data_IF_927997011442
#
_entry.id   IF_927997011442
#
_cell.length_a   1.000
_cell.length_b   1.000
_cell.length_c   1.000
_cell.angle_alpha   90.00
_cell.angle_beta   90.00
_cell.angle_gamma   90.00
#
_symmetry.space_group_name_H-M   'P 1'
#
loop_
_entity.id
_entity.type
_entity.pdbx_description
1 polymer ?
#
# COMPACT_ATOMS: atom_id res chain seq x y z
N UNK A 1 5.60 -15.00 11.47
CA UNK A 1 6.72 -15.60 11.47
C UNK A 1 5.95 -17.34 11.86
N UNK A 2 5.82 -18.16 11.50
CA UNK A 2 5.42 -19.41 11.51
C UNK A 2 6.20 -20.09 12.82
N UNK A 3 5.94 -20.33 13.94
CA UNK A 3 6.04 -20.91 14.66
C UNK A 3 7.24 -21.76 14.80
N UNK A 4 8.45 -21.46 15.31
CA UNK A 4 9.28 -22.41 15.21
C UNK A 4 9.50 -23.64 15.28
N UNK A 5 9.93 -24.95 14.68
CA UNK A 5 10.03 -25.91 15.34
C UNK A 5 10.75 -26.17 16.52
N UNK A 6 10.67 -27.00 17.02
CA UNK A 6 11.75 -27.60 18.96
C UNK A 6 12.53 -27.04 19.15
N UNK A 7 13.85 -26.91 17.79
CA UNK A 7 15.20 -26.63 17.48
C UNK A 7 15.46 -25.59 16.32
N UNK A 8 14.52 -24.45 16.02
CA UNK A 8 14.61 -23.40 15.16
C UNK A 8 14.60 -22.47 16.10
N UNK A 9 16.26 -21.29 16.01
CA UNK A 9 15.92 -19.93 16.18
C UNK A 9 15.39 -19.00 15.79
N UNK A 10 14.39 -18.31 16.27
CA UNK A 10 13.92 -17.16 15.16
C UNK A 10 15.09 -16.46 15.06
N UNK A 11 14.72 -16.13 13.59
CA UNK A 11 15.94 -15.41 12.66
C UNK A 11 15.80 -13.62 13.37
N UNK A 12 14.61 -13.49 13.76
CA UNK A 12 14.19 -11.95 14.54
C UNK A 12 13.11 -12.27 15.38
N UNK A 13 13.56 -11.82 16.52
CA UNK A 13 12.67 -11.55 17.80
C UNK A 13 11.17 -10.75 17.69
N UNK A 14 11.69 -9.69 17.47
CA UNK A 14 10.93 -8.25 16.43
C UNK A 14 11.37 -7.10 15.63
N UNK A 15 10.20 -5.98 15.42
CA UNK A 15 10.63 -4.94 14.82
C UNK A 15 11.92 -4.35 15.35
N UNK A 16 12.09 -4.02 16.42
CA UNK A 16 13.50 -4.07 16.57
C UNK A 16 15.02 -4.38 16.96
N UNK A 17 14.54 -5.71 16.84
CA UNK A 17 15.84 -7.03 16.48
C UNK A 17 15.99 -6.73 15.23
N UNK A 18 15.27 -7.05 14.75
CA UNK A 18 15.41 -7.03 12.93
C UNK A 18 15.63 -5.60 12.46
N UNK A 19 15.55 -4.04 13.07
CA UNK A 19 16.34 -2.88 12.91
C UNK A 19 17.76 -2.94 13.42
N UNK A 20 17.65 -3.53 14.57
CA UNK A 20 19.40 -3.56 15.21
C UNK A 20 20.10 -4.65 14.28
N UNK A 21 20.11 -5.97 14.10
CA UNK A 21 20.46 -6.96 12.94
C UNK A 21 20.89 -6.39 11.79
N UNK A 22 19.70 -5.45 11.27
CA UNK A 22 19.86 -4.82 9.77
C UNK A 22 21.45 -3.72 9.44
N UNK A 23 20.94 -3.16 10.79
CA UNK A 23 21.92 -2.23 10.90
C UNK A 23 23.14 -2.74 11.26
N UNK A 24 23.42 -3.66 11.91
CA UNK A 24 24.42 -4.70 12.10
C UNK A 24 25.19 -5.19 11.19
N UNK A 25 24.51 -5.65 10.41
CA UNK A 25 24.83 -6.29 8.82
C UNK A 25 25.37 -5.22 7.98
N UNK A 26 24.49 -4.51 7.20
CA UNK A 26 24.19 -3.51 6.13
C UNK A 26 24.32 -2.07 6.48
N UNK A 27 24.59 -1.62 7.57
CA UNK A 27 24.77 -0.46 8.31
C UNK A 27 23.58 0.43 7.89
N UNK A 28 23.58 1.67 8.24
CA UNK A 28 22.39 2.77 8.36
C UNK A 28 21.75 2.64 6.68
N UNK A 29 22.55 2.35 5.50
CA UNK A 29 22.26 2.20 4.68
C UNK A 29 21.30 1.11 3.77
N UNK A 30 21.52 0.53 4.35
CA UNK A 30 21.37 -0.75 4.27
C UNK A 30 19.37 -0.69 4.61
N UNK A 31 18.59 0.45 5.21
CA UNK A 31 17.65 0.21 5.65
C UNK A 31 16.96 1.27 4.26
N UNK A 32 17.45 2.09 3.78
CA UNK A 32 16.87 2.65 2.54
C UNK A 32 17.01 1.77 1.35
N UNK A 33 17.37 0.47 1.44
CA UNK A 33 17.78 -0.19 0.11
C UNK A 33 16.38 -0.63 -0.54
N UNK A 34 16.64 -0.15 -1.69
CA UNK A 34 14.90 -0.26 -2.75
C UNK A 34 14.21 1.13 -2.26
N UNK A 35 14.07 1.66 -1.50
CA UNK A 35 13.35 3.18 -1.98
C UNK A 35 13.36 3.87 -2.91
N UNK A 36 14.29 3.37 -4.28
CA UNK A 36 14.24 4.52 -5.34
C UNK A 36 12.93 4.14 -6.42
N UNK A 37 12.66 2.83 -6.34
CA UNK A 37 11.26 2.15 -7.01
C UNK A 37 10.35 3.16 -6.03
N UNK A 38 9.67 3.11 -4.92
CA UNK A 38 8.89 3.70 -4.48
C UNK A 38 8.71 4.93 -4.49
N UNK A 39 9.73 5.71 -4.81
CA UNK A 39 10.16 7.07 -4.36
C UNK A 39 9.48 7.72 -5.91
N UNK A 40 9.97 6.91 -6.74
CA UNK A 40 9.70 7.65 -8.50
C UNK A 40 8.18 7.51 -8.81
N UNK A 41 7.77 6.58 -8.44
CA UNK A 41 6.42 6.00 -8.08
C UNK A 41 5.05 6.96 -7.53
N UNK A 42 5.69 7.17 -6.52
CA UNK A 42 4.44 7.73 -5.43
C UNK A 42 3.59 8.53 -5.82
N UNK A 43 4.33 9.79 -6.41
CA UNK A 43 3.69 11.45 -7.05
C UNK A 43 3.04 10.67 -8.20
N UNK A 44 2.78 10.34 -9.12
CA UNK A 44 2.03 10.04 -9.97
C UNK A 44 0.76 9.03 -9.51
N UNK A 45 1.32 7.88 -8.80
CA UNK A 45 -0.22 7.13 -8.06
C UNK A 45 -0.50 7.79 -7.72
N UNK A 46 -0.46 9.29 -6.61
CA UNK A 46 -1.32 9.68 -5.62
C UNK A 46 -1.93 11.00 -6.44
N UNK A 47 -1.87 11.25 -7.40
CA UNK A 47 -2.50 12.16 -8.60
C UNK A 47 -3.39 11.41 -9.23
N UNK A 48 -2.74 10.31 -9.83
CA UNK A 48 -4.16 10.07 -10.39
C UNK A 48 -5.04 9.20 -9.02
N UNK A 49 -4.87 8.73 -8.14
CA UNK A 49 -5.52 8.31 -7.08
C UNK A 49 -6.33 9.70 -6.46
N UNK A 50 -6.11 10.85 -6.24
CA UNK A 50 -6.97 12.17 -6.17
C UNK A 50 -7.61 12.06 -7.14
N UNK A 51 -7.38 12.09 -8.68
CA UNK A 51 -7.95 12.62 -9.69
C UNK A 51 -9.36 11.81 -9.73
N UNK A 52 -8.67 9.99 -10.10
CA UNK A 52 -9.82 8.98 -9.70
C UNK A 52 -10.95 9.60 -9.02
N UNK A 53 -10.44 9.78 -7.56
CA UNK A 53 -11.17 10.03 -6.68
C UNK A 53 -12.12 11.11 -7.11
N UNK A 54 -11.99 12.19 -7.36
CA UNK A 54 -12.84 13.40 -7.70
C UNK A 54 -13.59 12.59 -9.34
N UNK A 55 -13.36 12.12 -10.02
CA UNK A 55 -14.26 11.61 -10.82
C UNK A 55 -15.36 10.69 -10.13
N UNK A 56 -15.00 9.81 -9.22
CA UNK A 56 -16.03 8.86 -8.58
C UNK A 56 -16.85 9.65 -7.33
N UNK A 57 -16.33 11.00 -7.21
CA UNK A 57 -17.64 11.88 -6.24
C UNK A 57 -18.75 12.02 -7.42
N UNK A 58 -18.01 12.99 -8.32
CA UNK A 58 -18.91 13.30 -9.30
C UNK A 58 -20.14 12.21 -9.81
N UNK A 59 -19.60 11.06 -9.90
CA UNK A 59 -20.31 9.94 -10.34
C UNK A 59 -21.41 9.05 -9.66
N UNK A 60 -20.99 9.61 -8.66
CA UNK A 60 -22.06 9.19 -7.18
C UNK A 60 -22.81 10.38 -6.90
N UNK A 61 -22.74 11.83 -7.34
CA UNK A 61 -23.36 13.04 -6.67
C UNK A 61 -24.40 13.29 -7.33
N UNK A 62 -25.89 13.27 -6.79
CA UNK A 62 -27.07 13.03 -7.65
C UNK A 62 -27.19 14.40 -7.28
N UNK A 63 -26.91 15.65 -6.51
CA UNK A 63 -27.28 16.90 -7.11
C UNK A 63 -25.92 17.58 -6.15
N UNK A 64 -25.63 18.77 -7.31
CA UNK A 64 -24.62 19.53 -7.04
C UNK A 64 -24.49 20.70 -5.39
N UNK A 65 -25.00 20.29 -4.90
CA UNK A 65 -25.52 21.14 -3.14
C UNK A 65 -25.57 19.68 -2.18
N UNK A 66 -25.61 18.36 -2.68
CA UNK A 66 -25.86 17.38 -1.68
C UNK A 66 -24.54 17.30 -0.98
N UNK A 67 -24.64 17.38 0.37
CA UNK A 67 -22.91 16.48 0.85
C UNK A 67 -23.00 15.23 0.87
N UNK A 68 -21.98 14.48 0.04
CA UNK A 68 -22.19 13.03 0.46
C UNK A 68 -21.78 12.13 1.39
N UNK A 69 -22.59 11.00 1.45
CA UNK A 69 -22.87 9.87 2.61
C UNK A 69 -21.62 9.35 2.77
N UNK A 70 -21.45 8.95 3.86
CA UNK A 70 -20.02 7.86 3.89
C UNK A 70 -19.90 7.11 3.53
N UNK A 71 -21.03 6.14 2.95
CA UNK A 71 -21.06 4.87 1.45
C UNK A 71 -20.41 5.37 0.26
N UNK A 72 -21.13 6.94 0.00
CA UNK A 72 -20.84 7.67 -1.43
C UNK A 72 -19.53 7.97 -1.17
N UNK A 73 -18.78 8.35 -0.30
CA UNK A 73 -17.26 8.61 -0.41
C UNK A 73 -16.89 7.17 -0.41
N UNK A 74 -17.14 6.57 -0.06
CA UNK A 74 -16.11 5.12 0.13
C UNK A 74 -16.63 4.37 -1.44
N UNK A 75 -17.59 4.44 -2.05
CA UNK A 75 -17.53 4.01 -3.49
C UNK A 75 -16.99 5.00 -4.04
N UNK A 76 -16.86 6.24 -4.39
CA UNK A 76 -15.88 7.14 -5.05
C UNK A 76 -14.23 6.66 -4.83
N UNK A 77 -14.44 6.45 -3.49
CA UNK A 77 -12.55 5.89 -3.01
C UNK A 77 -12.20 4.99 -3.50
N UNK A 78 -13.17 3.98 -4.13
CA UNK A 78 -12.69 2.45 -3.96
C UNK A 78 -12.81 2.42 -5.71
N UNK A 79 -13.57 3.30 -6.70
CA UNK A 79 -13.50 3.98 -7.67
C UNK A 79 -11.76 4.21 -8.18
N UNK A 80 -11.54 5.33 -7.38
CA UNK A 80 -10.00 5.73 -7.53
C UNK A 80 -9.35 5.02 -7.27
N UNK A 81 -9.21 3.58 -6.09
CA UNK A 81 -8.33 2.41 -6.43
C UNK A 81 -8.26 2.00 -7.68
N UNK A 82 -9.43 1.53 -8.51
CA UNK A 82 -9.02 0.97 -10.09
C UNK A 82 -8.29 1.87 -10.57
N UNK A 83 -8.21 3.01 -10.88
CA UNK A 83 -7.10 3.83 -12.04
C UNK A 83 -5.67 4.00 -10.63
N UNK A 84 -5.70 3.78 -10.07
CA UNK A 84 -4.59 3.64 -9.15
C UNK A 84 -4.03 1.97 -9.58
N UNK A 85 -4.65 1.11 -8.97
CA UNK A 85 -4.18 0.01 -9.45
C UNK A 85 -3.48 -0.28 -11.31
N UNK A 86 -4.33 0.20 -11.93
CA UNK A 86 -3.58 0.02 -13.36
C UNK A 86 -2.31 0.30 -13.74
N UNK A 87 -2.04 1.60 -13.00
CA UNK A 87 -0.31 2.18 -13.04
C UNK A 87 0.47 1.35 -12.18
N UNK A 88 -0.14 0.64 -10.85
CA UNK A 88 0.64 0.43 -9.93
C UNK A 88 0.68 -0.86 -9.96
N UNK A 89 0.05 -1.71 -10.78
CA UNK A 89 0.11 -3.18 -10.72
C UNK A 89 1.26 -4.03 -11.86
N UNK A 90 1.81 -3.16 -12.68
CA UNK A 90 2.79 -3.45 -13.31
C UNK A 90 4.10 -3.61 -12.44
N UNK A 91 3.99 -1.97 -11.65
CA UNK A 91 5.25 -2.00 -10.59
C UNK A 91 5.32 -3.25 -9.34
N UNK A 92 4.12 -3.29 -8.91
CA UNK A 92 3.97 -4.63 -7.57
C UNK A 92 4.36 -5.77 -8.56
N UNK A 93 4.27 -5.88 -9.67
CA UNK A 93 4.70 -7.42 -10.06
C UNK A 93 6.04 -7.38 -10.15
N UNK A 94 6.58 -6.51 -11.15
CA UNK A 94 8.12 -6.29 -11.62
C UNK A 94 8.88 -6.66 -9.61
N UNK A 95 8.22 -5.72 -9.22
CA UNK A 95 9.05 -5.93 -7.11
C UNK A 95 8.76 -7.50 -6.77
N UNK A 96 7.49 -7.84 -6.82
CA UNK A 96 7.25 -8.95 -6.28
C UNK A 96 8.77 -9.92 -7.32
N UNK A 97 8.30 -9.92 -8.21
CA UNK A 97 9.72 -11.13 -9.52
C UNK A 97 10.83 -11.35 -8.58
N UNK A 98 10.99 -9.66 -8.41
CA UNK A 98 12.43 -9.54 -7.97
C UNK A 98 12.76 -9.86 -6.28
N UNK A 99 12.19 -9.52 -5.83
CA UNK A 99 12.26 -10.06 -4.37
C UNK A 99 11.90 -11.97 -4.27
N UNK A 100 11.58 -12.12 -5.14
CA UNK A 100 11.46 -14.01 -5.33
C UNK A 100 12.00 -14.38 -5.55
N UNK A 101 12.94 -13.87 -6.83
CA UNK A 101 14.27 -14.34 -7.53
C UNK A 101 15.47 -14.44 -6.37
N UNK A 102 15.22 -13.80 -5.11
CA UNK A 102 16.94 -13.54 -4.24
C UNK A 102 16.79 -14.87 -3.48
N UNK A 103 17.54 -15.57 -3.62
CA UNK A 103 18.44 -16.78 -3.35
C UNK A 103 19.99 -17.47 -3.71
N UNK A 104 19.86 -18.44 -3.13
CA UNK A 104 21.61 -19.07 -3.66
C UNK A 104 21.32 -19.35 -5.56
N UNK A 105 20.66 -19.51 -5.93
CA UNK A 105 20.61 -19.46 -7.60
C UNK A 105 20.74 -18.35 -8.60
N UNK A 106 21.24 -18.86 -9.49
CA UNK A 106 21.88 -17.25 -10.39
C UNK A 106 20.52 -16.66 -10.56
N UNK A 107 20.40 -15.56 -10.38
CA UNK A 107 19.13 -14.64 -10.57
C UNK A 107 19.18 -14.64 -12.09
N UNK A 108 17.44 -14.93 -12.20
CA UNK A 108 16.83 -14.65 -13.33
C UNK A 108 16.83 -13.39 -14.32
N UNK A 109 16.34 -12.26 -13.15
CA UNK A 109 16.45 -11.00 -13.72
C UNK A 109 17.82 -10.11 -13.01
N UNK A 110 18.72 -9.46 -13.70
CA UNK A 110 19.20 -8.31 -13.53
C UNK A 110 18.88 -7.30 -12.61
N UNK A 111 17.65 -6.86 -13.03
CA UNK A 111 17.00 -5.68 -12.69
C UNK A 111 15.50 -5.71 -13.10
N UNK A 112 14.90 -4.52 -12.37
CA UNK A 112 13.15 -4.48 -12.70
C UNK A 112 13.11 -3.99 -14.33
N UNK A 113 14.51 -3.48 -15.01
CA UNK A 113 13.88 -3.10 -16.92
C UNK A 113 14.20 -4.05 -17.52
N UNK A 114 15.13 -5.25 -16.76
CA UNK A 114 15.12 -6.54 -17.51
C UNK A 114 14.32 -7.43 -17.57
N UNK A 115 13.71 -7.54 -15.97
CA UNK A 115 12.27 -8.70 -15.60
C UNK A 115 11.59 -7.96 -16.53
N UNK A 116 10.92 -6.33 -16.85
CA UNK A 116 10.07 -6.04 -17.41
C UNK A 116 10.08 -6.09 -19.07
N UNK A 117 11.10 -6.71 -19.83
CA UNK A 117 11.50 -6.70 -21.19
C UNK A 117 11.44 -8.36 -21.20
N UNK A 118 11.32 -8.90 -20.72
CA UNK A 118 11.73 -10.22 -20.29
C UNK A 118 10.41 -10.59 -20.16
N UNK A 119 9.23 -10.13 -19.37
CA UNK A 119 7.82 -10.17 -18.85
C UNK A 119 7.08 -10.01 -20.76
N UNK A 120 7.22 -8.99 -20.84
CA UNK A 120 7.01 -8.34 -22.24
C UNK A 120 7.27 -9.37 -23.63
N UNK A 121 8.42 -10.28 -23.24
CA UNK A 121 8.88 -11.02 -24.78
C UNK A 121 8.16 -12.67 -24.12
N UNK A 122 7.96 -12.96 -22.98
CA UNK A 122 7.47 -14.52 -22.68
C UNK A 122 6.01 -14.22 -22.99
N UNK A 123 5.08 -12.49 -22.95
CA UNK A 123 3.45 -13.25 -23.04
C UNK A 123 2.94 -11.67 -23.16
N UNK A 124 4.04 -10.56 -23.77
CA UNK A 124 3.38 -8.90 -23.36
C UNK A 124 2.85 -8.37 -22.68
N UNK A 125 1.81 -7.94 -22.96
CA UNK A 125 1.54 -6.64 -21.70
C UNK A 125 0.55 -7.48 -20.63
N UNK A 126 -0.45 -8.78 -21.20
CA UNK A 126 -1.13 -9.84 -20.40
C UNK A 126 0.19 -10.31 -18.89
N UNK A 127 1.40 -10.47 -19.68
CA UNK A 127 2.31 -11.07 -18.74
C UNK A 127 3.12 -9.97 -17.77
N UNK A 128 2.64 -8.73 -18.13
CA UNK A 128 2.95 -7.38 -17.15
C UNK A 128 1.69 -7.73 -15.96
N UNK A 129 0.08 -7.63 -16.38
CA UNK A 129 -1.00 -7.17 -15.62
C UNK A 129 -1.74 -8.63 -14.86
N UNK A 130 -0.59 -9.58 -15.20
CA UNK A 130 -1.01 -11.04 -14.57
C UNK A 130 -1.05 -10.61 -12.93
N UNK A 131 -2.20 -10.89 -12.22
CA UNK A 131 -2.88 -11.00 -10.92
C UNK A 131 -3.10 -9.68 -10.77
N UNK A 132 -3.69 -8.92 -11.44
CA UNK A 132 -4.24 -7.27 -10.90
C UNK A 132 -5.52 -7.72 -10.69
N UNK A 133 -6.37 -8.56 -10.66
CA UNK A 133 -7.55 -9.10 -9.94
C UNK A 133 -7.24 -9.22 -8.39
N UNK A 134 -6.17 -9.66 -8.26
CA UNK A 134 -5.81 -9.85 -7.10
C UNK A 134 -5.14 -8.79 -5.83
N UNK A 135 -4.39 -7.72 -6.87
CA UNK A 135 -4.69 -6.25 -6.35
C UNK A 135 -5.43 -5.25 -6.27
N UNK A 136 -6.44 -5.45 -7.16
CA UNK A 136 -7.75 -4.63 -7.27
C UNK A 136 -8.52 -5.25 -5.90
N UNK A 137 -9.02 -6.41 -5.65
CA UNK A 137 -9.48 -6.74 -4.70
C UNK A 137 -9.02 -6.45 -3.06
N UNK A 138 -7.89 -6.03 -3.32
CA UNK A 138 -7.14 -5.21 -2.11
C UNK A 138 -7.28 -3.74 -1.72
N UNK A 139 -6.66 -3.00 -3.06
CA UNK A 139 -6.52 -2.05 -3.19
C UNK A 139 -7.98 -1.20 -3.16
N UNK A 140 -9.29 -1.59 -3.68
CA UNK A 140 -10.35 -1.01 -4.06
C UNK A 140 -11.05 -0.53 -2.30
N UNK A 141 -11.50 -2.34 -1.73
CA UNK A 141 -11.69 -1.82 -0.57
C UNK A 141 -11.03 -0.52 0.68
N UNK A 142 -9.27 -0.71 0.48
CA UNK A 142 -8.30 -0.26 1.22
C UNK A 142 -8.46 1.09 0.67
N UNK A 143 -8.65 1.62 -0.46
CA UNK A 143 -8.92 3.14 -1.00
C UNK A 143 -10.19 3.40 -0.43
N UNK A 144 -11.08 2.50 -0.33
CA UNK A 144 -12.75 3.46 -0.15
C UNK A 144 -12.36 3.71 1.28
N UNK A 145 -12.07 2.79 2.00
CA UNK A 145 -11.81 3.29 3.37
C UNK A 145 -11.19 4.26 3.22
N UNK A 146 -9.70 4.23 3.07
CA UNK A 146 -8.68 5.44 3.34
C UNK A 146 -9.83 6.96 3.02
N UNK A 147 -10.33 7.37 1.82
CA UNK A 147 -10.94 8.03 1.29
C UNK A 147 -12.07 8.66 2.01
N UNK A 148 -12.93 7.54 2.74
CA UNK A 148 -14.15 8.25 2.96
C UNK A 148 -13.67 8.25 4.99
N UNK A 149 -12.67 8.12 5.87
CA UNK A 149 -11.96 8.52 6.46
C UNK A 149 -11.38 9.50 6.53
N UNK A 150 -10.63 9.72 5.50
CA UNK A 150 -9.86 11.35 5.04
C UNK A 150 -10.74 12.62 5.05
N UNK A 151 -12.27 11.88 4.49
CA UNK A 151 -13.24 13.16 4.20
C UNK A 151 -14.37 13.28 5.23
N UNK A 152 -14.46 12.07 6.23
CA UNK A 152 -15.30 12.57 7.39
C UNK A 152 -14.34 13.22 8.67
N UNK A 153 -13.44 12.76 8.77
CA UNK A 153 -12.19 13.49 9.77
C UNK A 153 -11.78 14.97 9.55
N UNK A 154 -11.81 15.32 7.86
CA UNK A 154 -12.00 16.61 7.70
C UNK A 154 -13.17 17.33 8.42
N UNK A 155 -14.35 16.57 7.69
CA UNK A 155 -15.48 17.38 7.56
C UNK A 155 -15.75 17.43 9.47
N UNK A 156 -15.35 16.87 10.38
CA UNK A 156 -15.57 16.90 12.01
C UNK A 156 -14.32 17.96 12.43
N UNK A 157 -13.19 17.97 11.89
CA UNK A 157 -12.29 18.77 12.25
C UNK A 157 -12.19 20.15 11.42
N UNK A 158 -12.89 20.69 10.09
CA UNK A 158 -13.71 21.81 9.66
C UNK A 158 -13.95 23.04 10.47
N UNK A 159 -13.76 24.23 10.93
CA UNK A 159 -14.24 25.09 11.61
C UNK A 159 -15.14 25.89 10.79
N UNK A 160 -16.06 26.77 11.55
CA UNK A 160 -17.35 26.95 10.83
C UNK A 160 -16.70 28.38 9.40
N UNK A 161 -15.83 27.70 8.74
CA UNK A 161 -15.24 29.00 7.36
C UNK A 161 -15.01 27.96 6.41
N UNK A 162 -14.87 26.48 6.88
CA UNK A 162 -15.37 25.61 6.16
C UNK A 162 -13.68 25.20 5.28
N UNK A 163 -12.71 26.01 6.00
CA UNK A 163 -11.37 25.82 5.46
C UNK A 163 -10.90 24.47 6.86
N UNK A 164 -10.05 23.86 6.32
CA UNK A 164 -9.09 23.19 6.58
C UNK A 164 -7.83 23.43 7.17
N UNK A 165 -6.99 23.77 8.09
CA UNK A 165 -5.60 24.08 7.91
C UNK A 165 -4.82 22.26 7.77
N UNK A 166 -3.60 22.70 7.39
CA UNK A 166 -2.35 22.14 7.29
C UNK A 166 -2.26 20.57 8.72
N UNK A 167 -2.27 21.17 10.15
CA UNK A 167 -2.40 20.15 10.53
C UNK A 167 -3.61 18.95 10.28
N UNK A 168 -4.32 19.84 10.55
CA UNK A 168 -5.98 18.84 10.22
C UNK A 168 -5.66 17.62 9.01
N UNK A 169 -4.80 18.54 7.88
CA UNK A 169 -5.19 17.67 7.06
C UNK A 169 -4.08 16.19 7.09
N UNK A 170 -3.12 16.50 7.73
CA UNK A 170 -2.05 15.80 8.19
C UNK A 170 -2.66 14.97 9.25
N UNK A 171 -3.42 15.37 10.22
CA UNK A 171 -3.72 14.13 11.18
C UNK A 171 -4.75 13.67 10.29
N UNK A 172 -5.59 13.82 9.82
CA UNK A 172 -6.89 13.19 8.69
C UNK A 172 -6.42 12.00 7.98
N UNK A 173 -4.94 12.44 7.11
CA UNK A 173 -4.42 12.04 6.57
C UNK A 173 -3.84 10.40 7.29
N UNK A 174 -3.12 10.97 7.64
CA UNK A 174 -2.57 9.83 9.15
C UNK A 174 -3.57 8.17 9.66
N UNK A 175 -4.97 9.09 10.09
CA UNK A 175 -5.52 8.36 10.40
C UNK A 175 -6.25 7.55 9.14
N UNK A 176 -6.81 8.35 8.17
CA UNK A 176 -7.02 7.50 6.64
C UNK A 176 -5.92 5.96 6.07
N UNK A 177 -4.68 6.64 6.47
CA UNK A 177 -3.91 5.69 6.38
C UNK A 177 -3.96 4.30 7.21
N UNK A 178 -4.24 4.83 8.50
CA UNK A 178 -4.38 3.97 9.54
C UNK A 178 -5.48 2.95 9.33
N UNK A 179 -6.79 3.52 8.74
CA UNK A 179 -8.02 2.86 8.30
C UNK A 179 -8.17 2.08 7.09
N UNK A 180 -7.31 2.38 6.08
CA UNK A 180 -6.37 1.91 5.10
C UNK A 180 -6.30 0.64 5.14
N UNK A 181 -4.73 0.78 6.52
CA UNK A 181 -3.97 -0.15 6.37
C UNK A 181 -4.98 -1.52 7.38
N UNK A 182 -5.97 -1.26 8.02
CA UNK A 182 -6.60 -2.14 8.57
C UNK A 182 -7.56 -3.26 8.01
N UNK A 183 -8.29 -2.84 6.69
CA UNK A 183 -8.33 -3.56 5.88
C UNK A 183 -7.93 -4.02 4.77
N UNK A 184 -6.54 -3.39 4.71
CA UNK A 184 -5.33 -4.04 3.65
C UNK A 184 -4.90 -4.78 4.16
N UNK A 185 -4.64 -4.87 5.58
CA UNK A 185 -3.77 -6.14 6.56
C UNK A 185 -3.98 -7.57 6.32
N UNK A 186 -5.67 -8.21 6.12
CA UNK A 186 -5.77 -9.19 6.19
C UNK A 186 -5.30 -10.07 4.98
N UNK A 187 -5.88 -9.59 3.26
CA UNK A 187 -4.89 -9.77 2.04
C UNK A 187 -3.44 -9.91 2.42
N UNK A 188 -2.56 -8.67 2.67
CA UNK A 188 -1.50 -8.76 2.55
C UNK A 188 -0.56 -9.59 3.48
N UNK A 189 -1.74 -10.20 4.45
CA UNK A 189 -1.08 -11.30 5.18
C UNK A 189 -1.24 -12.67 4.51
N UNK A 190 -2.35 -12.88 3.67
CA UNK A 190 -2.16 -13.88 2.94
C UNK A 190 -1.56 -13.77 1.54
N UNK A 191 -1.29 -12.93 0.88
CA UNK A 191 -0.35 -12.79 -0.18
C UNK A 191 1.10 -12.86 0.10
N UNK A 192 2.03 -12.04 1.92
CA UNK A 192 2.84 -12.56 1.79
C UNK A 192 2.98 -14.32 2.27
N UNK A 193 2.27 -14.73 2.92
CA UNK A 193 2.56 -16.43 3.42
C UNK A 193 2.93 -17.01 2.22
N UNK A 194 1.67 -17.00 1.36
CA UNK A 194 1.64 -17.41 0.12
C UNK A 194 2.78 -17.67 -0.34
N UNK A 195 3.47 -16.05 -0.92
CA UNK A 195 4.98 -16.29 -1.59
C UNK A 195 6.10 -16.29 -0.53
N UNK A 196 5.92 -16.37 0.83
CA UNK A 196 6.99 -16.76 1.57
C UNK A 196 7.25 -18.42 2.02
N UNK A 197 6.04 -19.27 1.67
CA UNK A 197 6.22 -20.64 1.84
C UNK A 197 6.71 -21.75 0.71
N UNK A 198 7.09 -22.44 0.90
CA UNK A 198 7.63 -23.64 0.32
C UNK A 198 7.05 -24.05 -0.95
N UNK A 199 7.94 -24.44 -2.20
CA UNK A 199 6.43 -24.54 -3.21
C UNK A 199 5.76 -25.93 -2.70
N UNK A 200 4.61 -25.76 -3.35
CA UNK A 200 3.89 -27.05 -3.13
C UNK A 200 3.07 -27.14 -1.26
N UNK A 201 3.21 -26.42 -0.82
CA UNK A 201 2.87 -26.14 0.57
C UNK A 201 1.28 -25.77 0.59
N UNK A 202 0.45 -24.66 -0.37
CA UNK A 202 -0.37 -24.44 -0.41
C UNK A 202 -0.80 -24.51 -1.57
N UNK A 203 -1.65 -26.05 -1.65
CA UNK A 203 -1.95 -26.46 -3.50
C UNK A 203 -3.25 -25.27 -3.49
N UNK A 204 -4.08 -25.19 -2.80
CA UNK A 204 -5.63 -24.80 -3.15
C UNK A 204 -5.54 -22.64 -2.77
N UNK A 205 -4.02 -22.35 -3.07
CA UNK A 205 -3.83 -21.23 -3.62
C UNK A 205 -4.08 -20.34 -1.94
N UNK A 206 -4.75 -18.89 -1.96
CA UNK A 206 -4.52 -17.81 -0.84
C UNK A 206 -6.06 -18.82 -0.06
N UNK A 207 -6.83 -19.60 -0.77
CA UNK A 207 -8.19 -20.35 0.22
C UNK A 207 -7.43 -21.28 1.55
N UNK A 208 -6.42 -21.79 0.91
CA UNK A 208 -5.59 -22.94 1.63
C UNK A 208 -5.07 -21.95 2.42
N UNK A 209 -3.87 -20.96 2.13
CA UNK A 209 -3.37 -20.51 3.99
C UNK A 209 -4.88 -19.63 4.30
N UNK A 210 -5.58 -19.31 3.96
CA UNK A 210 -6.61 -18.82 5.16
C UNK A 210 -6.71 -19.53 5.68
N UNK A 211 -7.17 -20.96 5.35
CA UNK A 211 -7.71 -21.93 6.25
C UNK A 211 -6.78 -22.19 7.22
N UNK A 212 -5.59 -22.52 6.72
CA UNK A 212 -4.42 -23.34 7.67
C UNK A 212 -4.06 -21.79 8.72
N UNK A 213 -3.92 -20.77 8.23
CA UNK A 213 -3.71 -19.61 9.34
C UNK A 213 -4.51 -19.48 10.51
N UNK A 214 -6.37 -19.23 9.92
CA UNK A 214 -6.61 -19.62 10.69
C UNK A 214 -6.64 -21.13 11.97
N UNK A 215 -6.66 -21.68 11.10
CA UNK A 215 -6.63 -22.91 12.05
C UNK A 215 -5.15 -22.95 13.43
N UNK A 216 -4.04 -22.68 12.45
CA UNK A 216 -2.75 -22.93 13.23
C UNK A 216 -2.24 -21.34 14.24
N UNK A 217 -2.93 -20.22 13.65
CA UNK A 217 -2.74 -19.27 14.45
C UNK A 217 -3.69 -18.58 15.03
N UNK A 218 -4.82 -19.15 14.36
CA UNK A 218 -6.45 -18.27 14.74
C UNK A 218 -6.08 -16.76 14.17
N UNK A 219 -7.30 -16.09 14.48
CA UNK A 219 -7.81 -15.08 13.50
C UNK A 219 -7.09 -13.78 13.87
N UNK A 220 -6.41 -13.70 14.66
CA UNK A 220 -5.45 -12.26 14.85
C UNK A 220 -4.06 -12.48 13.98
N UNK A 221 -3.75 -14.01 13.38
CA UNK A 221 -2.85 -14.25 12.72
C UNK A 221 -3.27 -12.88 11.40
N UNK A 222 -4.00 -12.47 10.87
CA UNK A 222 -4.67 -11.88 9.84
C UNK A 222 -4.14 -10.26 10.07
N UNK A 223 -3.78 -9.82 11.18
CA UNK A 223 -3.23 -8.88 11.88
C UNK A 223 -1.72 -8.92 12.07
N UNK A 224 -1.01 -9.70 12.06
CA UNK A 224 0.49 -9.69 11.91
C UNK A 224 1.34 -8.99 11.20
N UNK A 225 1.67 -8.09 12.38
CA UNK A 225 2.47 -7.24 11.79
C UNK A 225 1.78 -5.63 11.91
N UNK A 226 0.94 -5.91 12.07
CA UNK A 226 0.14 -4.34 12.46
C UNK A 226 0.93 -3.61 13.13
N UNK A 227 1.60 -3.81 14.32
CA UNK A 227 2.38 -2.80 15.06
C UNK A 227 3.61 -1.78 14.05
N UNK A 228 3.98 -2.83 13.36
CA UNK A 228 5.51 -1.78 12.54
C UNK A 228 4.26 -1.31 11.34
N UNK A 229 3.53 -1.19 11.16
CA UNK A 229 3.04 -1.30 9.61
C UNK A 229 2.18 0.28 10.15
N UNK A 230 1.70 0.46 11.19
CA UNK A 230 1.05 1.31 12.05
C UNK A 230 1.32 2.37 12.69
N UNK A 231 2.87 1.96 12.89
CA UNK A 231 3.65 3.05 13.63
C UNK A 231 4.72 3.81 12.21
N UNK A 232 4.60 3.29 10.66
CA UNK A 232 5.38 3.72 9.62
C UNK A 232 3.83 4.40 9.29
N UNK A 233 2.79 4.42 9.09
CA UNK A 233 1.49 4.65 8.51
C UNK A 233 1.62 6.32 9.07
N UNK A 234 1.87 6.80 10.21
CA UNK A 234 1.54 7.88 10.58
C UNK A 234 2.68 8.64 9.71
N UNK A 235 3.68 9.10 10.29
CA UNK A 235 4.82 9.51 10.01
C UNK A 235 5.43 9.73 8.49
N UNK A 236 4.73 8.48 7.59
CA UNK A 236 4.59 8.39 6.17
C UNK A 236 4.05 9.27 5.42
N UNK A 237 2.40 9.21 5.99
CA UNK A 237 1.52 10.05 5.46
C UNK A 237 1.61 11.83 5.97
N UNK A 238 2.17 11.98 7.38
CA UNK A 238 2.50 13.62 8.05
C UNK A 238 3.47 14.20 6.73
N UNK A 239 4.67 12.56 6.02
CA UNK A 239 6.07 13.49 5.47
C UNK A 239 5.23 13.81 4.04
N UNK A 240 4.31 12.82 3.54
CA UNK A 240 3.83 13.12 2.44
C UNK A 240 2.88 14.32 2.16
N UNK A 241 1.95 14.80 3.28
CA UNK A 241 1.25 15.51 3.28
C UNK A 241 1.93 16.80 3.27
N UNK A 242 3.28 16.98 4.39
CA UNK A 242 4.06 18.23 4.23
C UNK A 242 4.32 18.46 2.81
N UNK A 243 5.16 16.88 2.30
CA UNK A 243 5.93 17.50 1.10
C UNK A 243 4.84 18.01 0.00
N UNK A 244 3.47 17.60 0.24
CA UNK A 244 2.65 18.53 -0.54
C UNK A 244 1.93 19.67 -0.60
N UNK A 245 2.61 20.30 0.60
CA UNK A 245 1.92 21.65 0.66
C UNK A 245 3.39 22.36 0.92
N UNK A 246 4.59 21.80 1.15
CA UNK A 246 5.88 23.03 0.38
C UNK A 246 5.59 23.00 -1.12
N UNK A 247 5.54 21.65 -1.73
CA UNK A 247 5.25 22.05 -3.28
C UNK A 247 4.13 22.84 -3.58
N UNK A 248 3.24 23.01 -3.13
CA UNK A 248 2.44 23.80 -3.17
C UNK A 248 2.44 25.32 -2.62
N UNK A 249 3.06 25.28 -1.80
CA UNK A 249 3.35 27.17 -1.67
C UNK A 249 4.82 27.07 -2.32
N UNK A 250 5.31 26.23 -3.02
CA UNK A 250 6.52 26.73 -3.68
C UNK A 250 5.71 27.25 -5.75
N UNK A 251 4.88 26.38 -5.78
CA UNK A 251 3.69 26.36 -7.03
C UNK A 251 2.94 27.88 -6.71
N UNK A 252 2.44 28.27 -5.76
CA UNK A 252 1.79 29.00 -5.49
C UNK A 252 2.81 30.56 -5.56
N UNK A 253 4.23 30.63 -5.16
CA UNK A 253 5.16 31.66 -4.63
C UNK A 253 5.45 31.34 -6.23
N UNK A 254 6.10 30.75 -7.40
CA UNK A 254 6.98 30.15 -8.60
C UNK A 254 5.47 30.93 -9.62
N UNK A 255 4.34 30.07 -9.51
CA UNK A 255 2.86 31.11 -10.45
C UNK A 255 1.71 31.09 -9.62
N UNK A 256 1.69 32.90 -9.39
CA UNK A 256 0.18 33.08 -8.26
C UNK A 256 -0.66 32.77 -9.01
N UNK A 257 -0.86 32.42 -10.06
CA UNK A 257 -2.03 32.72 -10.71
C UNK A 257 -2.68 31.54 -11.70
N UNK A 258 -2.09 30.74 -11.52
CA UNK A 258 -2.49 28.63 -12.37
C UNK A 258 -3.31 28.20 -11.18
#
# INVERSE_FOLDING_TARGET
>A
MPIPGPNETLLYNGTIDCAKKTIAREGIRGLYKGMAAPLCGVAPIFAISFYGFGLGKQLVRQSDNQELTPLQLFYAGAFSGIFTTVIMAPGERIKCLLQIQQGDAKPKYSGPIDCAKQLYREGGIRSIYKGTCATLLRDVPASGMYFMTYELLKKWMSTEDGKVGIIQTIVAGGFAGIANWIVGMPPDVLKSRLQSAPENMYKRGIRDVCVCLLKEEGPKALYKGCVPVMLRAFPANAACFLGFEVAMNFLNWAMPNM
#
